data_IF_823548628635
#
_entry.id   IF_823548628635
#
_cell.length_a   1.000
_cell.length_b   1.000
_cell.length_c   1.000
_cell.angle_alpha   90.00
_cell.angle_beta   90.00
_cell.angle_gamma   90.00
#
_symmetry.space_group_name_H-M   'P 1'
#
loop_
_entity.id
_entity.type
_entity.pdbx_description
1 polymer ?
#
# COMPACT_ATOMS: atom_id res chain seq x y z
N UNK A 1 46.99 -14.63 -36.46
CA UNK A 1 45.92 -15.99 -36.68
C UNK A 1 44.47 -15.18 -37.09
N UNK A 2 44.38 -14.47 -38.13
CA UNK A 2 42.95 -14.36 -38.77
C UNK A 2 42.19 -15.30 -38.88
N UNK A 3 40.83 -15.61 -37.71
CA UNK A 3 39.91 -16.42 -37.57
C UNK A 3 39.14 -16.20 -38.83
N UNK A 4 38.83 -17.16 -40.11
CA UNK A 4 38.02 -16.98 -41.07
C UNK A 4 37.21 -18.08 -40.44
N UNK A 5 36.17 -17.00 -40.02
CA UNK A 5 34.38 -17.77 -39.21
C UNK A 5 34.04 -17.85 -41.06
N UNK A 6 33.44 -19.25 -41.04
CA UNK A 6 32.81 -19.98 -42.29
C UNK A 6 31.31 -19.19 -42.00
N UNK A 7 30.50 -19.10 -43.57
CA UNK A 7 29.59 -18.45 -43.11
C UNK A 7 28.23 -19.10 -42.54
N UNK A 8 28.56 -20.44 -42.23
CA UNK A 8 28.11 -21.21 -41.29
C UNK A 8 28.21 -20.80 -40.26
N UNK A 9 29.29 -20.62 -39.68
CA UNK A 9 29.56 -19.97 -38.05
C UNK A 9 28.67 -19.18 -37.87
N UNK A 10 28.96 -18.07 -38.54
CA UNK A 10 28.15 -16.52 -38.63
C UNK A 10 26.56 -16.51 -38.35
N UNK A 11 25.92 -17.73 -39.29
CA UNK A 11 24.48 -17.78 -39.21
C UNK A 11 23.91 -18.98 -38.02
N UNK A 12 24.76 -19.75 -37.73
CA UNK A 12 24.57 -20.13 -36.13
C UNK A 12 24.84 -19.19 -34.79
N UNK A 13 26.02 -18.25 -34.67
CA UNK A 13 26.14 -17.06 -33.77
C UNK A 13 24.80 -16.45 -34.09
N UNK A 14 23.92 -15.66 -35.02
CA UNK A 14 22.93 -15.07 -35.53
C UNK A 14 21.82 -15.73 -35.02
N UNK A 15 21.81 -16.75 -35.61
CA UNK A 15 20.37 -17.51 -34.76
C UNK A 15 19.97 -17.65 -33.44
N UNK A 16 21.77 -18.39 -32.47
CA UNK A 16 21.93 -18.20 -31.27
C UNK A 16 21.41 -16.86 -30.72
N UNK A 17 21.83 -15.73 -30.95
CA UNK A 17 21.89 -14.49 -30.90
C UNK A 17 20.48 -14.18 -30.55
N UNK A 18 19.33 -14.29 -31.83
CA UNK A 18 17.93 -14.22 -32.15
C UNK A 18 17.33 -14.97 -31.32
N UNK A 19 17.27 -16.31 -30.86
CA UNK A 19 17.17 -17.07 -29.99
C UNK A 19 17.14 -16.70 -28.31
N UNK A 20 18.40 -16.20 -27.64
CA UNK A 20 18.41 -15.60 -26.36
C UNK A 20 17.69 -14.01 -26.50
N UNK A 21 17.97 -13.23 -27.11
CA UNK A 21 16.76 -12.28 -27.43
C UNK A 21 15.26 -12.33 -27.44
N UNK A 22 14.67 -13.57 -28.03
CA UNK A 22 13.39 -13.97 -28.08
C UNK A 22 13.01 -14.44 -26.58
N UNK A 23 13.92 -15.11 -26.16
CA UNK A 23 13.81 -15.61 -24.60
C UNK A 23 14.18 -14.27 -23.38
N UNK A 24 15.16 -13.62 -23.91
CA UNK A 24 15.35 -12.17 -23.05
C UNK A 24 13.79 -11.32 -22.72
N UNK A 25 12.85 -11.23 -24.34
CA UNK A 25 11.91 -10.21 -24.49
C UNK A 25 10.81 -11.53 -23.76
N UNK A 26 10.41 -12.50 -23.83
CA UNK A 26 9.51 -13.31 -22.89
C UNK A 26 9.91 -13.30 -21.71
N UNK A 27 10.98 -13.14 -21.12
CA UNK A 27 11.18 -13.05 -19.42
C UNK A 27 10.68 -11.90 -18.74
N UNK A 28 11.32 -10.73 -19.70
CA UNK A 28 10.98 -9.33 -19.72
C UNK A 28 8.90 -9.38 -19.57
N UNK A 29 8.48 -9.63 -20.71
CA UNK A 29 7.18 -9.83 -20.82
C UNK A 29 6.65 -9.68 -19.33
N UNK A 30 6.45 -11.13 -19.17
CA UNK A 30 6.27 -11.94 -17.87
C UNK A 30 6.28 -11.15 -16.89
N UNK A 31 7.47 -10.84 -16.76
CA UNK A 31 7.76 -9.62 -15.93
C UNK A 31 7.14 -8.46 -15.23
N UNK A 32 6.84 -7.94 -16.57
CA UNK A 32 6.55 -6.67 -16.45
C UNK A 32 4.72 -6.76 -16.19
N UNK A 33 4.12 -8.01 -17.01
CA UNK A 33 2.89 -8.45 -16.50
C UNK A 33 2.33 -8.81 -15.01
N UNK A 34 3.87 -9.25 -14.60
CA UNK A 34 3.67 -9.45 -12.93
C UNK A 34 3.12 -8.07 -12.70
N UNK A 35 4.07 -7.34 -12.63
CA UNK A 35 4.14 -5.98 -11.86
C UNK A 35 3.20 -4.72 -12.39
N UNK A 36 2.35 -4.79 -13.34
CA UNK A 36 0.96 -4.65 -13.91
C UNK A 36 0.44 -4.97 -12.97
N UNK A 37 0.03 -6.52 -12.79
CA UNK A 37 -0.85 -7.08 -12.01
C UNK A 37 -1.19 -6.76 -10.74
N UNK A 38 0.77 -6.91 -9.97
CA UNK A 38 0.84 -6.22 -8.78
C UNK A 38 -0.20 -5.15 -8.54
N UNK A 39 0.52 -3.86 -8.97
CA UNK A 39 0.36 -2.40 -9.15
C UNK A 39 -1.31 -2.39 -9.46
N UNK A 40 -2.04 -3.14 -10.24
CA UNK A 40 -3.59 -2.96 -10.11
C UNK A 40 -4.03 -3.96 -9.34
N UNK A 41 -3.54 -5.05 -8.80
CA UNK A 41 -4.00 -5.29 -7.41
C UNK A 41 -3.67 -4.45 -5.98
N UNK A 42 -2.51 -3.70 -6.20
CA UNK A 42 -2.45 -2.63 -4.72
C UNK A 42 -3.24 -1.62 -5.47
N UNK A 43 -3.67 -1.55 -5.81
CA UNK A 43 -4.59 -0.32 -6.27
C UNK A 43 -5.89 -0.62 -6.50
N UNK A 44 -6.51 -1.68 -6.76
CA UNK A 44 -7.82 -2.51 -6.09
C UNK A 44 -8.28 -2.85 -4.79
N UNK A 45 -6.87 -2.56 -3.85
CA UNK A 45 -6.82 -3.00 -2.58
C UNK A 45 -7.19 -1.60 -1.81
N UNK A 46 -6.58 -0.62 -2.29
CA UNK A 46 -6.01 0.96 -1.95
C UNK A 46 -7.55 1.68 -2.63
N UNK A 47 -8.71 0.83 -3.52
CA UNK A 47 -9.30 1.77 -4.33
C UNK A 47 -10.68 1.76 -3.13
N UNK A 48 -11.02 0.95 -2.07
CA UNK A 48 -11.76 0.92 -1.42
C UNK A 48 -11.41 1.44 -0.11
N UNK A 49 -12.38 2.54 0.47
CA UNK A 49 -11.98 2.58 2.60
C UNK A 49 -11.51 1.33 3.35
N UNK A 50 -10.41 1.32 3.69
CA UNK A 50 -9.73 -0.21 4.28
C UNK A 50 -9.94 0.35 5.68
N UNK A 51 -10.97 -0.56 6.00
CA UNK A 51 -10.63 -0.42 7.72
C UNK A 51 -9.36 -1.28 8.15
N UNK A 52 -9.04 -1.05 9.11
CA UNK A 52 -7.46 -1.73 9.73
C UNK A 52 -8.32 -1.26 10.96
N UNK A 53 -7.24 -1.63 12.11
CA UNK A 53 -6.99 -1.61 13.59
C UNK A 53 -5.43 -0.63 13.39
N UNK A 54 -5.61 0.12 14.26
CA UNK A 54 -4.75 0.76 15.35
C UNK A 54 -4.24 0.78 16.36
N UNK A 55 -3.46 0.53 17.75
CA UNK A 55 -3.36 0.12 18.45
C UNK A 55 -3.24 1.65 19.37
N UNK A 56 -4.09 1.89 20.38
CA UNK A 56 -4.02 3.45 21.12
C UNK A 56 -2.74 3.10 22.43
N UNK A 57 -1.67 3.90 21.90
CA UNK A 57 -0.82 4.79 22.88
C UNK A 57 -0.62 5.14 23.95
N UNK A 58 -1.05 6.34 23.59
CA UNK A 58 -1.70 7.34 24.53
C UNK A 58 -2.97 8.46 24.40
N UNK A 59 -3.37 8.72 25.01
CA UNK A 59 -4.50 9.18 25.11
C UNK A 59 -4.29 10.86 25.65
N UNK A 60 -5.18 11.82 25.25
CA UNK A 60 -4.62 13.01 25.72
C UNK A 60 -6.17 13.84 26.13
N UNK A 61 -6.45 14.54 26.99
CA UNK A 61 -7.68 15.48 27.21
C UNK A 61 -6.99 16.85 27.91
N UNK A 62 -6.89 17.69 26.70
CA UNK A 62 -6.48 18.86 26.82
C UNK A 62 -7.58 20.35 26.29
N UNK A 63 -7.47 21.47 27.48
CA UNK A 63 -8.09 22.75 26.86
C UNK A 63 -9.24 22.92 25.68
N UNK A 64 -9.97 21.56 25.23
CA UNK A 64 -11.08 22.03 24.38
C UNK A 64 -11.50 20.66 23.40
N UNK A 65 -10.46 19.77 23.44
CA UNK A 65 -10.80 18.45 22.76
C UNK A 65 -10.16 17.18 23.62
N UNK A 66 -10.65 16.04 22.68
CA UNK A 66 -9.92 14.76 23.51
C UNK A 66 -9.42 14.17 21.83
N UNK A 67 -8.18 14.23 22.48
CA UNK A 67 -7.49 13.42 20.99
C UNK A 67 -6.39 11.69 21.82
N UNK A 68 -6.39 10.89 20.98
CA UNK A 68 -5.94 9.73 20.84
C UNK A 68 -4.99 9.23 19.81
N UNK A 69 -3.41 8.96 20.81
CA UNK A 69 -1.91 9.11 19.79
C UNK A 69 -2.46 7.28 19.77
N UNK A 70 -2.11 6.96 18.61
CA UNK A 70 -1.90 5.58 18.00
C UNK A 70 -1.18 5.36 16.94
N UNK A 71 -0.55 4.18 16.63
CA UNK A 71 0.57 3.09 16.38
C UNK A 71 -0.68 2.53 15.31
N UNK A 72 0.01 2.75 13.96
CA UNK A 72 -0.66 1.65 12.96
C UNK A 72 0.40 1.25 12.09
N UNK A 73 0.29 -0.07 11.36
CA UNK A 73 1.34 -0.71 10.48
C UNK A 73 2.42 -1.35 11.16
N UNK A 74 2.88 -0.65 12.47
CA UNK A 74 4.35 -0.90 13.40
C UNK A 74 5.46 0.28 12.99
N UNK A 75 4.78 1.40 12.64
CA UNK A 75 5.48 2.56 12.49
C UNK A 75 5.98 2.45 13.89
N UNK A 76 7.47 3.25 13.65
CA UNK A 76 8.16 3.98 15.10
C UNK A 76 7.59 5.04 16.16
N UNK A 77 6.45 5.61 15.80
CA UNK A 77 5.94 6.64 15.86
C UNK A 77 4.14 6.42 16.02
N UNK A 78 4.28 7.63 17.30
CA UNK A 78 2.50 7.15 17.10
C UNK A 78 1.88 8.36 15.97
N UNK A 79 0.71 8.31 15.72
CA UNK A 79 0.08 9.52 14.77
C UNK A 79 -1.20 10.20 15.95
N UNK A 80 -1.56 11.33 16.30
CA UNK A 80 -2.32 11.53 17.06
C UNK A 80 -3.91 12.08 16.39
N UNK A 81 -5.08 12.26 16.51
CA UNK A 81 -5.93 12.41 16.13
C UNK A 81 -7.01 12.76 17.15
N UNK A 82 -7.72 13.71 16.69
CA UNK A 82 -8.97 14.43 17.00
C UNK A 82 -10.23 13.60 17.86
N UNK A 83 -10.66 12.93 18.59
CA UNK A 83 -12.01 12.71 19.15
C UNK A 83 -12.86 13.13 19.29
N UNK A 84 -14.16 12.30 19.42
CA UNK A 84 -15.00 13.16 20.14
C UNK A 84 -14.83 12.08 21.57
N UNK A 85 -15.75 12.94 22.56
CA UNK A 85 -16.01 12.14 24.19
C UNK A 85 -15.63 10.71 24.58
N UNK A 86 -17.05 10.57 23.96
CA UNK A 86 -17.70 9.30 23.76
C UNK A 86 -16.84 8.77 23.11
N UNK A 87 -15.97 8.87 22.04
CA UNK A 87 -15.15 7.66 21.53
C UNK A 87 -13.58 7.16 22.58
N UNK A 88 -13.24 8.66 23.31
CA UNK A 88 -12.15 8.91 24.10
C UNK A 88 -12.52 8.01 25.09
N UNK A 89 -13.80 7.81 25.98
CA UNK A 89 -13.97 7.11 27.03
C UNK A 89 -14.31 5.82 26.74
N UNK A 90 -14.91 5.36 24.94
CA UNK A 90 -15.04 3.80 24.96
C UNK A 90 -13.83 2.89 25.25
N UNK A 91 -12.62 3.72 24.85
CA UNK A 91 -11.56 3.06 24.50
C UNK A 91 -10.60 3.77 25.26
N UNK A 92 -9.94 2.44 25.49
CA UNK A 92 -8.09 2.59 26.44
C UNK A 92 -7.14 1.80 25.78
N UNK A 93 -6.02 2.98 26.17
CA UNK A 93 -4.41 2.99 26.25
C UNK A 93 -4.09 1.53 26.15
N UNK A 94 -3.98 0.86 25.07
CA UNK A 94 -3.01 -0.55 24.68
C UNK A 94 -4.64 -1.24 24.16
N UNK A 95 -5.72 -0.74 23.41
CA UNK A 95 -6.74 -1.34 23.29
C UNK A 95 -6.22 -1.28 21.61
N UNK A 96 -7.09 -1.99 20.61
CA UNK A 96 -7.31 -1.76 19.44
C UNK A 96 -8.63 -0.44 18.89
N UNK A 97 -7.72 0.22 18.32
CA UNK A 97 -9.42 0.91 17.59
C UNK A 97 -9.34 0.63 16.37
N UNK A 98 -10.47 0.61 15.44
CA UNK A 98 -11.31 0.59 14.17
C UNK A 98 -10.83 2.30 13.67
N UNK A 99 -9.87 2.12 12.36
CA UNK A 99 -9.43 3.08 11.49
C UNK A 99 -9.94 3.01 10.28
N UNK A 100 -10.06 4.10 9.23
CA UNK A 100 -10.44 3.68 7.85
C UNK A 100 -9.26 4.70 7.37
N UNK A 101 -8.88 4.16 6.15
CA UNK A 101 -7.91 4.79 5.49
C UNK A 101 -8.50 5.65 4.61
N UNK A 102 -8.10 6.61 4.09
CA UNK A 102 -8.90 7.81 3.12
C UNK A 102 -8.14 6.79 1.93
N UNK A 103 -8.94 6.85 0.75
CA UNK A 103 -9.09 6.47 -0.39
C UNK A 103 -7.97 7.82 -1.56
N UNK A 104 -7.92 8.63 -1.24
CA UNK A 104 -7.52 9.98 -1.73
C UNK A 104 -6.35 10.24 -1.24
N UNK A 105 -6.24 10.17 0.09
CA UNK A 105 -4.79 10.14 0.89
C UNK A 105 -4.44 9.23 1.75
N UNK A 106 -3.45 7.82 1.75
CA UNK A 106 -3.50 7.20 2.52
C UNK A 106 -2.84 7.64 4.27
N UNK A 107 -2.31 9.12 3.68
CA UNK A 107 -1.85 9.07 5.49
C UNK A 107 -2.52 9.88 5.93
N UNK A 108 -4.13 10.03 5.65
CA UNK A 108 -5.20 10.24 6.28
C UNK A 108 -6.10 9.40 6.94
N UNK A 109 -5.56 8.95 7.87
CA UNK A 109 -6.63 8.12 9.11
C UNK A 109 -8.00 8.64 9.56
N UNK A 110 -8.86 8.11 9.62
CA UNK A 110 -9.81 8.54 10.45
C UNK A 110 -10.62 7.25 11.80
N UNK A 111 -11.28 7.17 12.41
CA UNK A 111 -12.38 6.90 12.57
C UNK A 111 -13.21 6.04 12.19
N UNK A 112 -13.11 4.81 11.90
CA UNK A 112 -14.26 3.96 10.78
C UNK A 112 -15.55 4.37 11.22
N UNK A 113 -16.27 4.61 12.89
CA UNK A 113 -17.18 5.65 12.72
C UNK A 113 -17.61 7.00 12.40
N UNK A 114 -16.67 7.77 12.15
CA UNK A 114 -16.83 8.74 11.55
C UNK A 114 -17.07 8.55 10.30
N UNK A 115 -16.30 7.60 9.09
CA UNK A 115 -16.36 7.68 8.01
C UNK A 115 -17.50 7.16 7.46
N UNK A 116 -17.98 6.33 8.06
CA UNK A 116 -19.61 5.71 7.94
C UNK A 116 -20.67 6.72 8.73
N UNK A 117 -20.33 7.36 9.25
CA UNK A 117 -21.23 8.96 9.61
C UNK A 117 -21.31 9.72 8.51
N UNK A 118 -20.10 10.09 7.68
CA UNK A 118 -19.72 10.94 6.65
C UNK A 118 -20.84 10.39 5.47
N UNK A 119 -20.52 8.91 5.36
CA UNK A 119 -20.72 8.47 3.73
C UNK A 119 -22.65 8.16 4.23
N UNK A 120 -23.23 8.64 5.26
CA UNK A 120 -24.30 8.33 5.21
C UNK A 120 -24.40 9.36 5.59
N UNK A 121 -24.46 10.44 5.61
CA UNK A 121 -24.80 12.29 5.70
C UNK A 121 -24.49 13.04 3.60
N UNK A 122 -23.64 12.10 3.13
CA UNK A 122 -23.31 12.35 1.87
C UNK A 122 -23.20 11.21 1.08
N UNK A 123 -25.04 10.35 0.41
CA UNK A 123 -24.37 9.23 -0.38
C UNK A 123 -24.28 9.26 -1.77
#
# INVERSE_FOLDING_TARGET
>A
MTFKLSSSGILACVVGLFVLLLLGTLVYSIKFTNNKYHEYKLGMIMNSPYESSAKITDKYAMGGGFEIEYQFRGKSYGEVMKVKKEVYNQYKTGESIPITLSRINPSLVSLTSEFNAFKKANP
#
